data_IF_584398726245
#
_entry.id   IF_584398726245
#
_cell.length_a   1.000
_cell.length_b   1.000
_cell.length_c   1.000
_cell.angle_alpha   90.00
_cell.angle_beta   90.00
_cell.angle_gamma   90.00
#
_symmetry.space_group_name_H-M   'P 1'
#
loop_
_entity.id
_entity.type
_entity.pdbx_description
1 polymer ?
#
# COMPACT_ATOMS: atom_id res chain seq x y z
N UNK A 1 27.32 10.78 -33.65
CA UNK A 1 26.38 11.05 -32.98
C UNK A 1 25.83 10.08 -32.23
N UNK A 2 26.32 9.70 -31.40
CA UNK A 2 26.65 7.83 -30.50
C UNK A 2 26.74 8.59 -28.94
N UNK A 3 25.91 9.30 -28.39
CA UNK A 3 25.83 9.30 -26.70
C UNK A 3 24.49 9.38 -26.08
N UNK A 4 23.65 8.93 -26.79
CA UNK A 4 22.33 9.30 -25.92
C UNK A 4 21.68 7.28 -26.12
N UNK A 5 22.14 6.88 -26.71
CA UNK A 5 21.40 5.21 -26.29
C UNK A 5 21.76 4.61 -25.06
N UNK A 6 22.01 4.87 -24.02
CA UNK A 6 22.30 4.33 -23.07
C UNK A 6 21.60 4.95 -21.83
N UNK A 7 20.84 5.63 -21.68
CA UNK A 7 19.98 6.25 -20.68
C UNK A 7 18.53 5.59 -20.65
N UNK A 8 18.67 4.33 -20.45
CA UNK A 8 17.94 3.09 -20.27
C UNK A 8 17.61 2.00 -18.94
N UNK A 9 18.62 2.86 -18.52
CA UNK A 9 18.74 2.00 -16.90
C UNK A 9 17.71 2.87 -15.75
N UNK A 10 17.32 3.57 -16.20
CA UNK A 10 16.26 4.45 -14.88
C UNK A 10 15.20 3.75 -14.68
N UNK A 11 14.71 2.87 -14.56
CA UNK A 11 13.43 1.66 -14.70
C UNK A 11 13.61 0.84 -13.03
N UNK A 12 14.06 0.38 -13.01
CA UNK A 12 14.64 -0.60 -12.07
C UNK A 12 14.69 -0.24 -10.39
N UNK A 13 15.26 1.12 -10.40
CA UNK A 13 15.49 2.24 -9.39
C UNK A 13 13.79 2.76 -9.07
N UNK A 14 13.22 3.16 -9.73
CA UNK A 14 11.89 3.37 -9.89
C UNK A 14 10.99 2.63 -9.14
N UNK A 15 10.93 1.32 -10.03
CA UNK A 15 10.21 0.41 -9.29
C UNK A 15 10.43 -0.12 -7.66
N UNK A 16 11.48 0.09 -7.48
CA UNK A 16 12.19 -0.71 -5.98
C UNK A 16 11.59 0.62 -4.89
N UNK A 17 11.74 1.90 -5.55
CA UNK A 17 11.28 3.29 -4.41
C UNK A 17 9.91 3.36 -4.53
N UNK A 18 8.90 2.98 -5.65
CA UNK A 18 7.21 3.21 -5.51
C UNK A 18 6.95 2.10 -4.54
N UNK A 19 7.77 0.69 -4.42
CA UNK A 19 7.28 0.04 -3.40
C UNK A 19 7.62 -0.11 -2.36
N UNK A 20 8.77 0.64 -1.81
CA UNK A 20 8.80 1.08 -0.69
C UNK A 20 8.44 2.10 -0.33
N UNK A 21 7.81 3.07 -1.10
CA UNK A 21 6.94 4.10 -0.88
C UNK A 21 5.60 3.46 -0.83
N UNK A 22 5.14 2.74 -1.37
CA UNK A 22 3.49 1.88 -0.94
C UNK A 22 3.95 0.93 0.64
N UNK A 23 4.88 0.68 0.81
CA UNK A 23 5.05 -0.01 2.35
C UNK A 23 5.04 1.36 3.27
N UNK A 24 5.97 2.12 3.17
CA UNK A 24 6.15 3.20 4.14
C UNK A 24 4.32 3.81 4.22
N UNK A 25 3.83 3.95 3.01
CA UNK A 25 2.75 4.97 3.28
C UNK A 25 1.58 4.04 3.95
N UNK A 26 1.66 2.72 3.41
CA UNK A 26 0.56 1.41 4.45
C UNK A 26 0.98 1.45 5.77
N UNK A 27 1.99 1.56 6.40
CA UNK A 27 2.48 1.28 7.74
C UNK A 27 2.11 2.84 8.57
N UNK A 28 2.22 3.98 7.43
CA UNK A 28 2.00 5.02 8.01
C UNK A 28 0.49 5.57 8.29
N UNK A 29 -0.28 4.79 7.06
CA UNK A 29 -2.04 4.86 7.32
C UNK A 29 -2.43 4.25 8.52
N UNK A 30 -2.16 2.95 8.56
CA UNK A 30 -2.12 2.00 9.56
C UNK A 30 -1.15 2.69 10.64
N UNK A 31 -1.14 2.80 12.25
CA UNK A 31 -0.59 3.08 12.93
C UNK A 31 -0.79 4.93 13.19
N UNK A 32 -1.09 5.62 12.54
CA UNK A 32 -1.11 7.07 12.67
C UNK A 32 -3.04 7.43 13.14
N UNK A 33 -3.47 8.45 14.21
CA UNK A 33 -5.03 8.52 14.29
C UNK A 33 -5.41 9.69 13.24
N UNK A 34 -5.56 9.20 11.98
CA UNK A 34 -5.86 10.07 10.65
C UNK A 34 -7.75 10.37 10.81
N UNK A 35 -7.69 11.65 10.88
CA UNK A 35 -9.37 11.85 10.36
C UNK A 35 -9.88 11.81 9.14
N UNK A 36 -11.01 12.09 9.10
CA UNK A 36 -11.68 11.67 7.66
C UNK A 36 -11.15 12.54 7.09
N UNK A 37 -10.94 13.73 6.80
CA UNK A 37 -10.51 14.69 5.92
C UNK A 37 -8.93 14.12 5.53
N UNK A 38 -8.31 14.04 6.23
CA UNK A 38 -6.67 13.23 6.30
C UNK A 38 -6.74 11.98 5.13
N UNK A 39 -7.41 11.26 5.72
CA UNK A 39 -8.07 10.18 4.59
C UNK A 39 -8.19 10.19 3.20
N UNK A 40 -9.35 11.23 3.34
CA UNK A 40 -9.83 11.54 2.12
C UNK A 40 -8.42 12.22 1.39
N UNK A 41 -7.92 13.28 1.41
CA UNK A 41 -6.56 14.07 1.31
C UNK A 41 -5.47 13.26 0.73
N UNK A 42 -5.11 12.20 1.66
CA UNK A 42 -3.94 11.33 1.58
C UNK A 42 -4.19 9.92 -0.35
N UNK A 43 -5.53 10.29 0.01
CA UNK A 43 -6.04 9.05 -1.15
C UNK A 43 -6.11 9.77 -2.40
N UNK A 44 -6.54 10.90 -2.33
CA UNK A 44 -6.30 11.50 -3.65
C UNK A 44 -4.92 11.64 -3.98
N UNK A 45 -4.26 12.13 -3.43
CA UNK A 45 -2.68 12.26 -3.88
C UNK A 45 -1.74 11.14 -3.57
N UNK A 46 -2.17 9.53 -3.31
CA UNK A 46 -1.89 8.50 -3.93
C UNK A 46 -2.29 8.25 -5.33
N UNK A 47 -3.96 8.01 -5.19
CA UNK A 47 -4.37 7.88 -6.81
C UNK A 47 -3.89 8.97 -7.83
N UNK A 48 -3.29 10.20 -7.62
CA UNK A 48 -2.68 10.99 -8.06
C UNK A 48 -1.61 10.51 -8.76
N UNK A 49 -0.64 10.30 -7.71
CA UNK A 49 0.65 9.95 -8.20
C UNK A 49 0.95 8.35 -8.88
N UNK A 50 -0.22 7.88 -8.57
CA UNK A 50 -0.25 5.91 -8.93
C UNK A 50 -0.76 6.62 -10.71
N UNK A 51 -1.55 7.48 -11.04
CA UNK A 51 -1.65 7.81 -12.30
C UNK A 51 -0.28 9.14 -12.83
N UNK A 52 0.55 9.73 -11.97
CA UNK A 52 1.47 10.39 -13.10
C UNK A 52 2.63 10.01 -12.86
N UNK A 53 3.11 8.80 -12.20
CA UNK A 53 4.24 7.66 -12.30
C UNK A 53 4.29 6.53 -13.12
N UNK A 54 3.37 6.08 -13.09
CA UNK A 54 2.71 5.34 -13.46
C UNK A 54 2.87 3.81 -12.52
N UNK A 55 3.18 4.59 -10.96
CA UNK A 55 2.95 3.61 -9.59
C UNK A 55 2.05 2.19 -9.32
N UNK A 56 2.52 1.80 -8.78
CA UNK A 56 1.35 1.13 -7.46
C UNK A 56 1.19 1.11 -6.70
N UNK A 57 0.44 1.58 -5.32
CA UNK A 57 0.30 2.40 -4.42
C UNK A 57 -1.71 1.56 -3.63
N UNK A 58 -1.38 0.46 -4.34
CA UNK A 58 -2.44 -0.56 -4.13
C UNK A 58 -3.03 -1.04 -2.65
N UNK A 59 -1.93 -1.59 -1.74
CA UNK A 59 -1.52 -1.84 -1.01
C UNK A 59 -2.05 -0.35 0.40
N UNK A 60 -1.64 0.65 0.02
CA UNK A 60 -1.83 1.93 0.52
C UNK A 60 -3.52 2.17 0.47
N UNK A 61 -3.81 2.46 -0.40
CA UNK A 61 -5.30 2.65 -0.67
C UNK A 61 -5.87 1.59 -0.43
N UNK A 62 -5.91 0.67 0.10
CA UNK A 62 -6.73 -0.71 0.88
C UNK A 62 -6.51 -0.17 2.23
N UNK A 63 -5.13 0.01 2.70
CA UNK A 63 -5.34 0.73 4.07
C UNK A 63 -6.29 1.59 4.69
N UNK A 64 -6.02 2.61 3.46
CA UNK A 64 -7.21 3.40 3.79
C UNK A 64 -8.35 2.91 3.61
N UNK A 65 -8.68 2.33 2.65
CA UNK A 65 -10.14 1.64 2.45
C UNK A 65 -11.08 1.20 3.59
N UNK A 66 -10.03 0.01 4.31
CA UNK A 66 -10.38 -1.13 5.02
C UNK A 66 -10.11 -0.18 6.79
N UNK A 67 -8.90 0.60 7.05
CA UNK A 67 -8.91 0.91 7.97
C UNK A 67 -8.36 -0.37 9.21
N UNK A 68 -8.49 0.37 10.50
CA UNK A 68 -7.23 -0.61 11.46
C UNK A 68 -8.92 -1.29 12.22
N UNK A 69 -9.92 -0.83 11.90
CA UNK A 69 -11.64 -1.23 12.14
C UNK A 69 -11.57 -2.42 10.97
N UNK A 70 -10.99 -3.00 10.46
CA UNK A 70 -11.46 -3.90 9.40
C UNK A 70 -11.42 -5.12 10.24
N UNK A 71 -12.63 -6.00 10.58
CA UNK A 71 -12.31 -6.94 11.70
C UNK A 71 -11.63 -8.34 11.22
N UNK A 72 -11.52 -8.37 9.93
CA UNK A 72 -10.34 -9.61 9.55
C UNK A 72 -9.11 -9.13 10.01
N UNK A 73 -8.71 -7.72 9.78
CA UNK A 73 -7.46 -7.68 10.08
C UNK A 73 -7.26 -7.57 12.02
N UNK A 74 -8.50 -7.20 12.58
CA UNK A 74 -8.10 -6.86 14.49
C UNK A 74 -8.14 -8.57 14.51
N UNK A 75 -9.09 -9.12 14.25
CA UNK A 75 -9.01 -10.86 14.43
C UNK A 75 -7.47 -11.40 13.99
N UNK A 76 -6.51 -11.21 12.98
CA UNK A 76 -5.41 -11.54 12.84
C UNK A 76 -4.38 -11.17 13.92
N UNK A 77 -4.57 -9.75 13.96
CA UNK A 77 -4.14 -8.97 15.35
C UNK A 77 -4.03 -9.66 16.46
N UNK A 78 -5.49 -10.06 16.67
CA UNK A 78 -5.77 -10.78 18.42
C UNK A 78 -4.99 -12.51 18.42
N UNK A 79 -4.39 -12.69 16.91
CA UNK A 79 -3.73 -14.15 17.45
C UNK A 79 -4.97 -14.92 16.58
N UNK A 80 -6.24 -14.66 16.08
CA UNK A 80 -7.64 -15.21 16.12
C UNK A 80 -6.98 -16.02 14.78
N UNK A 81 -6.17 -17.00 14.22
CA UNK A 81 -5.98 -17.59 12.93
C UNK A 81 -7.76 -18.81 12.38
N UNK A 82 -8.08 -18.44 11.29
CA UNK A 82 -9.04 -18.82 11.57
C UNK A 82 -8.47 -20.64 10.92
N UNK A 83 -9.12 -21.13 12.22
CA UNK A 83 -8.67 -22.57 12.81
C UNK A 83 -9.72 -23.02 12.02
N UNK A 84 -9.21 -23.98 10.92
CA UNK A 84 -9.87 -24.51 9.50
C UNK A 84 -9.91 -26.29 10.50
N UNK A 85 -10.63 -26.17 11.41
CA UNK A 85 -11.13 -27.51 12.06
C UNK A 85 -11.94 -27.83 11.43
N UNK A 86 -11.43 -28.57 10.37
CA UNK A 86 -12.27 -30.12 10.12
C UNK A 86 -12.04 -30.97 10.65
N UNK A 87 -13.43 -30.80 11.98
CA UNK A 87 -13.95 -31.79 13.00
C UNK A 87 -14.45 -33.19 11.59
N UNK A 88 -13.88 -33.90 10.76
CA UNK A 88 -13.96 -35.48 10.35
C UNK A 88 -13.96 -36.24 11.13
N UNK A 89 -15.07 -36.93 11.90
CA UNK A 89 -15.13 -37.79 12.16
C UNK A 89 -15.16 -39.46 12.18
#
# INVERSE_FOLDING_TARGET
MEEWDQVDNHGAENEEVVAALNDAWTAAILSAELTSQEQVDIRVNLETWQDEWNANFDISLEALQQGWDYPPLQRVLQGVRESNSSAGG
#
